data_IF_553980015320
#
_entry.id   IF_553980015320
#
_cell.length_a   1.000
_cell.length_b   1.000
_cell.length_c   1.000
_cell.angle_alpha   90.00
_cell.angle_beta   90.00
_cell.angle_gamma   90.00
#
_symmetry.space_group_name_H-M   'P 1'
#
loop_
_entity.id
_entity.type
_entity.pdbx_description
1 polymer ?
#
# COMPACT_ATOMS: atom_id res chain seq x y z
N UNK A 1 13.85 4.03 3.45
CA UNK A 1 14.09 4.99 3.37
C UNK A 1 12.05 5.19 3.93
N UNK A 2 12.14 5.77 5.19
CA UNK A 2 10.59 5.50 5.89
C UNK A 2 9.91 7.22 5.89
N UNK A 3 9.13 7.58 5.18
CA UNK A 3 8.22 8.81 5.36
C UNK A 3 7.63 8.80 6.68
N UNK A 4 7.32 9.96 7.24
CA UNK A 4 6.77 10.11 8.23
C UNK A 4 5.29 10.99 7.85
N UNK A 5 4.17 10.97 8.21
CA UNK A 5 3.32 12.05 7.66
C UNK A 5 3.53 12.86 6.65
N UNK A 6 4.09 12.27 5.78
CA UNK A 6 4.13 12.62 4.54
C UNK A 6 2.88 12.12 3.49
N UNK A 7 1.95 12.68 2.68
CA UNK A 7 1.45 13.16 1.59
C UNK A 7 1.89 12.95 0.50
N UNK A 8 2.33 11.74 -0.40
CA UNK A 8 2.49 11.35 -1.56
C UNK A 8 1.59 11.96 -2.10
N UNK A 9 1.84 12.74 -3.41
CA UNK A 9 1.79 13.61 -4.31
C UNK A 9 1.15 12.00 -5.66
N UNK A 10 0.25 12.23 -6.23
CA UNK A 10 -0.21 11.79 -7.34
C UNK A 10 1.29 11.94 -8.30
N UNK A 11 1.38 10.43 -9.15
CA UNK A 11 2.82 10.63 -10.38
C UNK A 11 2.16 11.70 -11.15
N UNK A 12 3.00 12.39 -11.94
CA UNK A 12 2.89 13.00 -13.13
C UNK A 12 2.50 12.39 -14.75
N UNK A 13 2.71 10.94 -14.41
CA UNK A 13 2.35 10.32 -15.13
C UNK A 13 0.89 9.08 -15.14
N UNK A 14 0.17 9.74 -13.74
CA UNK A 14 -1.07 9.01 -13.95
C UNK A 14 -1.65 9.30 -15.43
N UNK A 15 -2.33 8.25 -15.78
CA UNK A 15 -3.45 8.74 -17.02
C UNK A 15 -4.56 9.13 -16.73
N UNK A 16 -5.36 9.06 -15.11
CA UNK A 16 -6.60 9.09 -14.86
C UNK A 16 -6.76 11.16 -14.17
N UNK A 17 -7.55 11.50 -14.52
CA UNK A 17 -8.45 12.93 -14.16
C UNK A 17 -8.59 13.39 -12.96
N UNK A 18 -9.24 11.95 -12.73
CA UNK A 18 -9.86 11.89 -11.28
C UNK A 18 -9.05 10.50 -10.24
N UNK A 19 -9.14 11.15 -9.36
CA UNK A 19 -9.14 9.65 -8.43
C UNK A 19 -9.61 8.20 -8.65
N UNK A 20 -9.65 7.09 -9.01
CA UNK A 20 -10.69 6.41 -8.86
C UNK A 20 -10.49 4.93 -7.36
N UNK A 21 -11.47 5.14 -6.90
CA UNK A 21 -11.47 3.85 -5.86
C UNK A 21 -11.05 2.13 -6.77
N UNK A 22 -9.62 1.58 -6.03
CA UNK A 22 -9.58 0.28 -6.40
C UNK A 22 -10.75 -0.68 -6.66
N UNK A 23 -11.37 -0.84 -7.46
CA UNK A 23 -12.28 -2.15 -7.25
C UNK A 23 -12.11 -3.62 -8.33
N UNK A 24 -12.26 -4.71 -7.97
CA UNK A 24 -11.80 -5.51 -8.60
C UNK A 24 -12.77 -6.21 -8.36
N UNK A 25 -13.48 -7.06 -9.63
CA UNK A 25 -14.24 -8.73 -9.62
C UNK A 25 -13.66 -9.65 -9.21
N UNK A 26 -12.45 -9.54 -8.47
CA UNK A 26 -11.49 -10.61 -8.30
C UNK A 26 -12.22 -11.13 -6.77
N UNK A 27 -12.00 -12.65 -6.70
CA UNK A 27 -12.67 -12.88 -5.33
C UNK A 27 -11.06 -12.73 -4.32
N UNK A 28 -10.01 -12.19 -4.94
CA UNK A 28 -8.66 -12.16 -3.84
C UNK A 28 -8.77 -10.41 -4.15
N UNK A 29 -9.05 -9.95 -2.90
CA UNK A 29 -8.55 -8.25 -3.12
C UNK A 29 -7.09 -8.25 -3.72
N UNK A 30 -6.71 -7.11 -4.43
CA UNK A 30 -5.57 -6.64 -5.10
C UNK A 30 -5.03 -5.85 -4.13
N UNK A 31 -3.49 -5.78 -4.42
CA UNK A 31 -2.39 -5.18 -3.69
C UNK A 31 -3.40 -3.36 -3.29
N UNK A 32 -3.85 -3.28 -4.48
CA UNK A 32 -3.97 -1.57 -4.29
C UNK A 32 -5.36 -1.34 -3.94
N UNK A 33 -6.50 -2.49 -3.70
CA UNK A 33 -7.66 -2.36 -2.60
C UNK A 33 -7.37 -2.66 -1.29
N UNK A 34 -6.44 -3.31 -1.12
CA UNK A 34 -5.91 -3.31 0.12
C UNK A 34 -5.21 -2.47 0.66
N UNK A 35 -4.50 -1.80 -0.47
CA UNK A 35 -3.47 -0.39 0.43
C UNK A 35 -4.60 0.76 0.52
N UNK A 36 -5.64 0.96 -0.45
CA UNK A 36 -6.42 1.84 -0.40
C UNK A 36 -7.49 1.57 0.94
N UNK A 37 -7.75 0.42 1.00
CA UNK A 37 -9.00 0.22 2.04
C UNK A 37 -8.07 0.60 3.65
N UNK A 38 -6.86 0.13 3.32
CA UNK A 38 -5.99 0.37 5.43
C UNK A 38 -5.76 2.04 5.27
N UNK A 39 -5.18 2.95 3.86
CA UNK A 39 -4.93 4.32 4.18
C UNK A 39 -6.22 5.03 4.51
N UNK A 40 -7.23 4.14 3.89
CA UNK A 40 -9.06 5.36 3.75
C UNK A 40 -9.41 5.25 4.99
N UNK A 41 -9.37 3.76 5.76
CA UNK A 41 -9.83 3.65 7.19
C UNK A 41 -8.82 4.00 8.52
N UNK A 42 -7.37 4.35 7.77
CA UNK A 42 -6.50 4.97 8.89
C UNK A 42 -5.42 6.18 8.34
N UNK A 43 -6.03 6.93 7.88
CA UNK A 43 -5.15 7.98 7.28
C UNK A 43 -3.91 8.62 8.07
N UNK A 44 -2.52 8.51 7.56
CA UNK A 44 -1.30 9.28 8.47
C UNK A 44 -1.05 8.00 9.62
N UNK A 45 -1.66 6.93 9.61
CA UNK A 45 -1.40 5.99 10.83
C UNK A 45 0.09 4.93 10.49
N UNK A 46 -0.15 4.50 9.45
CA UNK A 46 0.86 3.46 9.31
C UNK A 46 2.08 4.39 8.17
N UNK A 47 3.34 3.89 8.85
CA UNK A 47 4.50 4.06 7.75
C UNK A 47 4.50 3.35 6.45
N UNK A 48 5.70 4.17 5.90
CA UNK A 48 5.47 3.01 4.33
C UNK A 48 6.37 1.83 4.17
N UNK A 49 6.64 1.35 5.16
CA UNK A 49 7.28 -0.20 5.65
C UNK A 49 6.26 -1.02 6.09
N UNK A 50 5.66 -0.38 7.60
CA UNK A 50 4.20 -0.83 7.79
C UNK A 50 3.03 -1.17 6.82
N UNK A 51 2.70 0.16 5.91
CA UNK A 51 1.60 -0.07 4.99
C UNK A 51 1.83 -1.30 4.01
N UNK A 52 2.84 -1.32 3.31
CA UNK A 52 3.54 -2.79 2.81
C UNK A 52 3.42 -3.60 3.66
N UNK A 53 3.85 -3.85 4.55
CA UNK A 53 4.17 -5.57 5.31
C UNK A 53 2.61 -5.56 5.61
N UNK A 54 1.70 -4.70 6.04
CA UNK A 54 0.27 -4.95 6.32
C UNK A 54 -0.57 -5.60 4.97
N UNK A 55 -0.33 -5.20 3.69
CA UNK A 55 -1.00 -5.59 2.56
C UNK A 55 -0.30 -6.44 1.90
N UNK A 56 0.68 -6.88 2.44
CA UNK A 56 1.54 -8.45 2.12
C UNK A 56 0.98 -9.23 2.86
N UNK A 57 1.13 -9.14 4.16
CA UNK A 57 -0.02 -10.48 4.96
C UNK A 57 -1.48 -10.73 4.75
N UNK A 58 -2.36 -9.65 4.21
CA UNK A 58 -3.45 -9.41 4.12
C UNK A 58 -3.53 -10.05 2.41
N UNK A 59 -2.51 -9.96 1.74
CA UNK A 59 -2.49 -10.26 0.34
C UNK A 59 -2.33 -11.67 -0.01
N UNK A 60 -1.24 -11.92 0.84
CA UNK A 60 -0.49 -13.30 0.88
C UNK A 60 -1.80 -14.42 1.87
N UNK A 61 -2.42 -13.60 2.64
CA UNK A 61 -3.53 -14.55 3.48
C UNK A 61 -2.62 -15.40 5.01
N UNK A 62 -1.59 -14.39 5.03
CA UNK A 62 -0.68 -15.00 5.92
C UNK A 62 -0.88 -15.00 7.54
N UNK A 63 -1.04 -15.87 8.07
CA UNK A 63 -1.67 -16.24 9.57
C UNK A 63 -0.72 -15.36 10.71
N UNK A 64 -1.70 -14.09 11.64
CA UNK A 64 -0.98 -13.69 12.20
C UNK A 64 -0.06 -13.96 13.53
N UNK A 65 0.08 -15.81 14.27
CA UNK A 65 1.34 -16.10 14.77
C UNK A 65 2.65 -16.37 13.56
N UNK A 66 2.31 -16.11 12.41
CA UNK A 66 3.38 -15.79 11.56
C UNK A 66 4.12 -14.89 11.53
N UNK A 67 3.49 -13.24 11.56
CA UNK A 67 3.92 -12.41 11.57
C UNK A 67 4.75 -11.75 11.78
N UNK A 68 5.47 -12.75 13.23
CA UNK A 68 6.86 -12.42 13.50
C UNK A 68 7.79 -12.48 12.46
N UNK A 69 8.04 -13.81 12.32
CA UNK A 69 9.20 -14.56 11.68
C UNK A 69 8.78 -13.80 9.88
N UNK A 70 7.55 -13.65 9.58
CA UNK A 70 7.37 -13.00 8.40
C UNK A 70 7.81 -11.47 8.28
N UNK A 71 7.74 -10.81 9.16
CA UNK A 71 8.34 -9.46 9.36
C UNK A 71 9.24 -9.45 9.09
N UNK A 72 10.57 -10.00 9.76
CA UNK A 72 12.21 -10.36 9.59
C UNK A 72 12.42 -10.77 8.00
N UNK A 73 11.46 -11.85 7.49
CA UNK A 73 11.98 -11.95 6.59
C UNK A 73 11.31 -10.91 5.12
N UNK A 74 10.21 -10.04 5.61
CA UNK A 74 9.99 -8.82 4.65
C UNK A 74 10.77 -7.58 4.69
N UNK A 75 11.92 -7.63 5.61
CA UNK A 75 12.42 -6.40 6.29
C UNK A 75 13.58 -6.48 5.87
N UNK A 76 14.18 -7.99 5.80
CA UNK A 76 15.46 -8.93 4.38
C UNK A 76 15.59 -7.81 3.34
N UNK A 77 14.61 -7.60 2.53
CA UNK A 77 14.44 -7.04 1.27
C UNK A 77 14.27 -5.56 1.19
N UNK A 78 14.68 -4.75 0.72
CA UNK A 78 14.55 -3.48 -0.16
C UNK A 78 13.61 -3.55 -0.69
N UNK A 79 12.41 -2.68 -0.48
CA UNK A 79 11.32 -2.54 -1.29
C UNK A 79 11.44 -1.18 -2.13
N UNK A 80 10.55 -1.11 -3.15
CA UNK A 80 10.61 0.07 -3.79
C UNK A 80 9.30 1.33 -3.44
N UNK A 81 10.12 2.72 -3.40
CA UNK A 81 9.12 3.78 -3.17
C UNK A 81 7.88 3.30 -3.30
N UNK A 82 6.75 4.10 -2.41
CA UNK A 82 5.35 4.23 -2.47
C UNK A 82 4.77 5.15 -3.70
N UNK A 83 5.97 6.01 -4.09
CA UNK A 83 5.65 6.90 -5.60
C UNK A 83 5.68 6.07 -6.69
N UNK A 84 6.00 4.59 -6.45
CA UNK A 84 6.41 3.66 -7.19
C UNK A 84 5.06 2.68 -7.71
N UNK A 85 4.11 2.45 -6.35
CA UNK A 85 2.45 2.04 -6.18
C UNK A 85 2.01 2.35 -6.72
N UNK A 86 1.08 0.94 -7.22
CA UNK A 86 -0.07 1.15 -8.28
C UNK A 86 -1.07 2.34 -7.73
N UNK A 87 -1.22 2.91 -6.52
CA UNK A 87 -2.26 3.70 -6.23
C UNK A 87 -2.13 5.35 -6.86
N UNK A 88 -1.12 5.72 -6.41
CA UNK A 88 -0.63 7.14 -7.21
C UNK A 88 -0.40 6.57 -8.59
N UNK A 89 -0.13 5.64 -9.26
CA UNK A 89 0.17 4.94 -10.57
C UNK A 89 -0.85 5.52 -11.44
N UNK A 90 -1.49 4.27 -10.86
CA UNK A 90 -2.74 3.95 -12.12
C UNK A 90 -4.27 4.49 -11.58
N UNK A 91 -4.28 5.18 -10.06
CA UNK A 91 -5.67 5.60 -9.84
C UNK A 91 -5.59 7.01 -8.98
N UNK A 92 -4.87 7.43 -9.25
CA UNK A 92 -4.35 9.20 -9.55
C UNK A 92 -4.53 9.38 -7.90
N UNK A 93 -4.07 8.77 -6.66
CA UNK A 93 -4.58 8.56 -5.18
C UNK A 93 -3.07 9.11 -4.90
N UNK A 94 -3.28 10.23 -4.19
CA UNK A 94 -2.06 10.60 -2.94
C UNK A 94 -1.98 9.53 -1.93
N UNK A 95 -0.58 8.86 -1.65
CA UNK A 95 -0.64 8.18 -0.22
C UNK A 95 -0.25 9.34 0.53
N UNK A 96 -1.37 8.95 2.08
CA UNK A 96 -1.12 9.65 3.24
C UNK A 96 -0.14 8.98 4.23
N UNK A 97 1.04 8.72 4.31
CA UNK A 97 1.58 7.73 5.41
C UNK A 97 1.84 8.75 6.61
#
# INVERSE_FOLDING_TARGET
>A
MNYYSTFILISDDSPVQASKIPVSNREKRTISEIEYALLHENPGYYTQDELQFEVHMIHKGIPEENRHGEKVLFLEKSRACMRASSLPKRFGWGNLL
#
